data_IF_528926272324
#
_entry.id   IF_528926272324
#
_cell.length_a   1.000
_cell.length_b   1.000
_cell.length_c   1.000
_cell.angle_alpha   90.00
_cell.angle_beta   90.00
_cell.angle_gamma   90.00
#
_symmetry.space_group_name_H-M   'P 1'
#
loop_
_entity.id
_entity.type
_entity.pdbx_description
1 polymer ?
#
# COMPACT_ATOMS: atom_id res chain seq x y z
N UNK A 1 5.90 -30.73 5.78
CA UNK A 1 6.30 -29.49 5.11
C UNK A 1 5.57 -28.46 5.73
N UNK A 2 6.48 -27.69 6.49
CA UNK A 2 6.66 -26.44 7.02
C UNK A 2 5.91 -25.53 5.95
N UNK A 3 4.64 -24.96 6.01
CA UNK A 3 4.67 -23.77 5.39
C UNK A 3 5.29 -22.45 6.24
N UNK A 4 6.47 -21.95 5.95
CA UNK A 4 6.46 -20.94 6.30
C UNK A 4 5.73 -19.62 5.65
N UNK A 5 4.85 -19.08 6.76
CA UNK A 5 3.90 -18.21 6.47
C UNK A 5 4.76 -16.76 6.55
N UNK A 6 4.72 -16.13 6.10
CA UNK A 6 5.18 -15.01 5.19
C UNK A 6 4.91 -14.00 6.87
N UNK A 7 5.70 -13.32 7.47
CA UNK A 7 5.32 -12.32 8.46
C UNK A 7 4.86 -10.69 7.39
N UNK A 8 4.45 -10.80 8.42
CA UNK A 8 3.64 -9.18 7.69
C UNK A 8 4.49 -8.32 7.29
N UNK A 9 5.50 -7.69 8.22
CA UNK A 9 6.48 -6.88 7.68
C UNK A 9 7.45 -7.24 6.81
N UNK A 10 7.99 -8.85 6.10
CA UNK A 10 8.32 -9.62 5.22
C UNK A 10 7.52 -9.35 3.95
N UNK A 11 5.99 -9.48 4.32
CA UNK A 11 5.64 -9.30 3.09
C UNK A 11 5.22 -7.65 2.26
N UNK A 12 4.97 -6.46 3.23
CA UNK A 12 5.53 -5.18 2.94
C UNK A 12 6.87 -4.82 2.28
N UNK A 13 8.11 -5.54 2.78
CA UNK A 13 9.29 -5.53 2.30
C UNK A 13 9.05 -5.55 0.98
N UNK A 14 8.77 -6.91 0.70
CA UNK A 14 8.68 -7.62 -0.87
C UNK A 14 7.93 -6.95 -1.57
N UNK A 15 6.63 -6.04 -1.09
CA UNK A 15 5.89 -5.76 -2.02
C UNK A 15 6.60 -3.71 -2.17
N UNK A 16 7.19 -3.24 -1.13
CA UNK A 16 8.26 -2.41 -1.90
C UNK A 16 9.09 -2.49 -2.46
N UNK A 17 9.80 -3.38 -2.79
CA UNK A 17 10.87 -4.24 -3.52
C UNK A 17 10.76 -4.67 -5.18
N UNK A 18 9.03 -4.99 -4.96
CA UNK A 18 9.01 -5.26 -6.46
C UNK A 18 8.43 -4.50 -6.53
N UNK A 19 7.81 -3.15 -6.00
CA UNK A 19 7.37 -2.14 -7.31
C UNK A 19 8.56 -0.99 -7.18
N UNK A 20 9.85 -1.09 -6.55
CA UNK A 20 10.83 -0.07 -7.08
C UNK A 20 11.39 -1.19 -8.41
N UNK A 21 11.89 -1.86 -8.42
CA UNK A 21 12.03 -3.23 -9.44
C UNK A 21 10.83 -2.53 -10.77
N UNK A 22 9.58 -2.74 -10.45
CA UNK A 22 8.25 -2.57 -11.97
C UNK A 22 8.43 -0.63 -12.07
N UNK A 23 8.47 0.51 -10.70
CA UNK A 23 9.14 1.48 -11.06
C UNK A 23 10.18 2.15 -11.85
N UNK A 24 11.48 1.38 -11.96
CA UNK A 24 12.62 1.38 -12.97
C UNK A 24 12.49 0.90 -14.40
N UNK A 25 11.42 0.06 -14.70
CA UNK A 25 10.59 -0.48 -16.04
C UNK A 25 10.38 0.95 -17.00
N UNK A 26 11.36 0.63 -18.28
CA UNK A 26 11.08 1.89 -19.59
C UNK A 26 8.92 1.80 -19.70
N UNK A 27 8.64 2.71 -19.41
CA UNK A 27 6.96 2.59 -19.69
C UNK A 27 7.03 4.25 -20.62
N UNK A 28 6.18 3.79 -21.33
CA UNK A 28 5.42 4.99 -21.95
C UNK A 28 4.32 5.45 -21.06
N UNK A 29 4.33 7.03 -20.25
CA UNK A 29 3.36 7.78 -20.32
C UNK A 29 3.37 8.15 -18.42
N UNK A 30 2.52 8.03 -18.07
CA UNK A 30 2.59 8.42 -16.59
C UNK A 30 2.10 6.98 -15.93
N UNK A 31 2.44 6.66 -15.67
CA UNK A 31 2.19 4.96 -15.44
C UNK A 31 1.90 5.13 -14.09
N UNK A 32 0.42 4.56 -13.49
CA UNK A 32 0.11 4.07 -12.22
C UNK A 32 1.04 2.81 -11.47
N UNK A 33 1.33 3.26 -10.03
CA UNK A 33 2.06 2.29 -9.67
C UNK A 33 1.40 0.66 -9.35
N UNK A 34 1.26 -0.38 -10.94
CA UNK A 34 0.77 -0.97 -11.18
C UNK A 34 0.49 -2.26 -9.97
N UNK A 35 2.02 -2.72 -9.08
CA UNK A 35 1.46 -3.50 -7.93
C UNK A 35 0.77 -2.62 -6.61
N UNK A 36 1.13 -1.23 -6.52
CA UNK A 36 -0.15 -0.91 -5.22
C UNK A 36 -1.08 -0.44 -5.98
N UNK A 37 -1.36 -0.53 -6.66
CA UNK A 37 -3.02 0.28 -7.22
C UNK A 37 -3.61 -0.85 -7.11
N UNK A 38 -3.02 -2.43 -7.94
CA UNK A 38 -3.64 -3.46 -7.68
C UNK A 38 -3.49 -4.14 -6.00
N UNK A 39 -3.00 -4.38 -5.44
CA UNK A 39 -3.31 -4.34 -4.23
C UNK A 39 -4.48 -3.32 -3.38
N UNK A 40 -4.15 -1.85 -3.98
CA UNK A 40 -5.16 -1.15 -3.48
C UNK A 40 -6.60 -1.82 -3.70
N UNK A 41 -6.62 -1.59 -5.13
CA UNK A 41 -8.24 -2.29 -5.41
C UNK A 41 -8.81 -3.76 -4.65
N UNK A 42 -7.51 -4.53 -4.55
CA UNK A 42 -8.15 -5.76 -4.02
C UNK A 42 -8.72 -5.11 -2.53
N UNK A 43 -7.94 -4.38 -1.65
CA UNK A 43 -8.30 -3.39 -0.04
C UNK A 43 -9.68 -3.36 -0.56
N UNK A 44 -9.99 -2.47 -1.52
CA UNK A 44 -11.09 -1.44 -1.34
C UNK A 44 -12.35 -2.71 -2.12
N UNK A 45 -12.18 -3.43 -2.56
CA UNK A 45 -13.21 -4.64 -2.94
C UNK A 45 -13.32 -5.36 -2.05
N UNK A 46 -12.30 -5.75 -0.87
CA UNK A 46 -12.78 -6.55 0.26
C UNK A 46 -13.59 -5.40 1.11
N UNK A 47 -12.90 -4.37 1.24
CA UNK A 47 -13.69 -3.48 2.33
C UNK A 47 -15.09 -3.31 2.22
N UNK A 48 -16.01 -2.96 0.33
CA UNK A 48 -16.64 -3.24 0.21
C UNK A 48 -17.60 -4.61 0.55
N UNK A 49 -17.26 -5.93 0.33
CA UNK A 49 -17.59 -6.51 0.30
C UNK A 49 -17.62 -6.89 1.74
N UNK A 50 -16.98 -6.23 2.95
CA UNK A 50 -17.03 -6.31 4.14
C UNK A 50 -18.09 -5.19 4.87
N UNK A 51 -18.49 -4.61 4.40
CA UNK A 51 -19.50 -3.17 4.46
C UNK A 51 -20.48 -4.03 4.62
N UNK A 52 -21.04 -4.62 2.99
CA UNK A 52 -22.16 -5.32 2.81
C UNK A 52 -22.66 -7.03 3.84
N UNK A 53 -21.65 -7.59 4.30
CA UNK A 53 -21.22 -8.77 5.05
C UNK A 53 -21.73 -8.13 6.80
N UNK A 54 -21.68 -7.05 6.73
CA UNK A 54 -21.97 -6.58 8.41
C UNK A 54 -23.37 -6.24 8.42
N UNK A 55 -23.94 -6.11 7.49
CA UNK A 55 -25.84 -5.82 7.51
C UNK A 55 -26.57 -6.99 7.57
N UNK A 56 -27.68 -6.60 8.47
CA UNK A 56 -28.45 -7.48 8.78
C UNK A 56 -29.22 -8.48 7.68
N UNK A 57 -29.49 -7.85 6.63
CA UNK A 57 -30.17 -7.90 5.61
C UNK A 57 -29.64 -7.15 4.50
N UNK A 58 -29.54 -8.13 3.30
CA UNK A 58 -29.28 -7.52 2.09
C UNK A 58 -30.79 -7.25 0.81
N UNK A 59 -30.38 -6.11 0.19
CA UNK A 59 -31.20 -5.85 -1.05
C UNK A 59 -30.58 -6.71 -2.28
N UNK A 60 -31.10 -6.16 -3.52
CA UNK A 60 -30.79 -6.72 -4.75
C UNK A 60 -29.36 -5.81 -4.93
N UNK A 61 -29.51 -4.42 -4.48
CA UNK A 61 -28.70 -3.33 -4.76
C UNK A 61 -27.44 -3.81 -4.23
N UNK A 62 -27.40 -4.33 -2.56
CA UNK A 62 -26.30 -5.04 -1.65
C UNK A 62 -25.99 -5.93 -2.20
N UNK A 63 -26.63 -7.08 -2.87
CA UNK A 63 -26.09 -8.38 -3.28
C UNK A 63 -25.37 -8.06 -4.71
N UNK A 64 -25.89 -7.29 -5.28
CA UNK A 64 -24.67 -6.70 -6.56
C UNK A 64 -23.90 -5.73 -6.88
N UNK A 65 -23.63 -4.78 -5.16
CA UNK A 65 -22.27 -4.69 -5.62
C UNK A 65 -21.47 -5.35 -4.29
N UNK A 66 -21.79 -6.38 -4.11
CA UNK A 66 -21.06 -7.49 -3.42
C UNK A 66 -20.55 -8.49 -4.41
N UNK A 67 -21.44 -8.83 -5.23
CA UNK A 67 -20.94 -9.64 -6.31
C UNK A 67 -19.87 -8.80 -7.51
N UNK A 68 -20.38 -7.43 -7.72
CA UNK A 68 -18.92 -6.80 -8.61
C UNK A 68 -17.82 -6.50 -8.17
N UNK A 69 -17.75 -6.34 -6.66
CA UNK A 69 -16.50 -6.35 -5.87
C UNK A 69 -15.88 -7.63 -5.43
N UNK A 70 -16.54 -8.60 -5.14
CA UNK A 70 -16.05 -10.29 -5.34
C UNK A 70 -15.10 -10.49 -6.69
N UNK A 71 -15.96 -10.20 -7.83
CA UNK A 71 -15.37 -10.06 -9.22
C UNK A 71 -14.33 -9.18 -9.55
N UNK A 72 -14.44 -8.14 -9.18
CA UNK A 72 -13.55 -7.22 -9.13
C UNK A 72 -11.68 -7.54 -8.77
N UNK A 73 -12.56 -8.38 -7.28
CA UNK A 73 -10.66 -8.79 -6.34
C UNK A 73 -10.37 -9.84 -7.06
N UNK A 74 -11.32 -10.70 -8.04
CA UNK A 74 -10.83 -12.11 -8.26
C UNK A 74 -9.76 -11.52 -9.69
N UNK A 75 -10.50 -10.41 -10.42
CA UNK A 75 -9.44 -10.37 -11.61
C UNK A 75 -8.26 -9.69 -10.74
N UNK A 76 -8.56 -8.77 -10.17
CA UNK A 76 -6.62 -8.08 -9.25
C UNK A 76 -6.01 -9.27 -9.09
N UNK A 77 -6.46 -10.42 -8.23
CA UNK A 77 -5.57 -11.91 -7.83
C UNK A 77 -5.04 -12.13 -8.66
N UNK A 78 -5.65 -12.20 -10.20
CA UNK A 78 -5.39 -12.66 -11.53
C UNK A 78 -4.07 -12.13 -12.20
N UNK A 79 -4.39 -10.21 -12.13
CA UNK A 79 -3.16 -9.32 -12.58
C UNK A 79 -1.78 -9.54 -11.09
N UNK A 80 -2.03 -10.08 -10.04
CA UNK A 80 -1.18 -10.19 -9.52
C UNK A 80 -0.34 -11.22 -9.43
N UNK A 81 -0.82 -12.78 -10.13
CA UNK A 81 -0.07 -13.73 -10.16
C UNK A 81 0.99 -13.21 -10.82
N UNK A 82 1.08 -13.44 -12.53
CA UNK A 82 2.03 -13.29 -12.82
C UNK A 82 3.46 -12.00 -12.62
N UNK A 83 3.18 -11.25 -11.64
CA UNK A 83 3.89 -10.05 -10.54
C UNK A 83 4.42 -11.59 -9.67
N UNK A 84 3.77 -11.88 -9.25
CA UNK A 84 4.45 -12.81 -7.87
C UNK A 84 5.13 -14.02 -8.53
N UNK A 85 4.99 -14.13 -9.09
CA UNK A 85 5.64 -15.81 -9.78
C UNK A 85 6.99 -15.20 -10.44
N UNK A 86 6.97 -13.90 -11.12
CA UNK A 86 8.30 -13.08 -11.40
C UNK A 86 9.41 -12.85 -10.38
N UNK A 87 8.49 -12.37 -9.05
CA UNK A 87 9.13 -12.02 -8.22
C UNK A 87 9.57 -13.28 -7.12
N UNK A 88 9.59 -14.40 -7.51
CA UNK A 88 9.77 -15.57 -6.55
C UNK A 88 8.53 -15.94 -6.05
N UNK A 89 7.11 -15.60 -5.95
CA UNK A 89 6.40 -15.76 -4.92
C UNK A 89 5.38 -16.62 -5.59
N UNK A 90 6.44 -18.14 -5.38
CA UNK A 90 5.39 -19.30 -6.14
C UNK A 90 3.91 -19.82 -5.97
N UNK A 91 3.75 -19.26 -4.35
CA UNK A 91 1.89 -19.77 -4.40
C UNK A 91 1.26 -18.32 -4.80
N UNK A 92 -0.38 -18.94 -5.16
CA UNK A 92 -1.57 -17.86 -5.47
C UNK A 92 -1.21 -16.79 -4.20
N UNK A 93 -1.17 -15.20 -5.28
CA UNK A 93 -1.15 -14.17 -4.12
C UNK A 93 -2.12 -14.32 -2.79
N UNK A 94 -3.20 -14.92 -3.00
CA UNK A 94 -3.95 -15.35 -1.48
C UNK A 94 -3.40 -16.09 -0.35
N UNK A 95 -2.38 -16.39 -0.69
CA UNK A 95 -1.96 -17.18 0.27
C UNK A 95 -0.80 -16.44 1.33
N UNK A 96 -0.67 -15.10 0.72
CA UNK A 96 0.88 -14.17 0.69
C UNK A 96 -0.06 -12.78 2.02
N UNK A 97 -1.16 -12.78 1.31
CA UNK A 97 -2.13 -11.51 1.69
C UNK A 97 -3.09 -11.99 3.05
N UNK A 98 -3.20 -10.92 4.34
CA UNK A 98 -3.81 -10.96 5.28
C UNK A 98 -5.18 -11.73 5.47
N UNK A 99 -6.03 -12.10 5.99
CA UNK A 99 -7.21 -12.74 6.04
C UNK A 99 -8.12 -11.14 5.99
N UNK A 100 -8.87 -11.13 5.28
CA UNK A 100 -9.74 -9.84 5.08
C UNK A 100 -10.78 -9.62 6.44
N UNK A 101 -10.59 -8.33 6.57
CA UNK A 101 -10.61 -7.45 7.98
C UNK A 101 -10.09 -8.14 8.88
N UNK A 102 -9.23 -8.81 9.23
CA UNK A 102 -8.39 -8.65 10.27
C UNK A 102 -7.35 -7.17 10.40
N UNK A 103 -6.57 -6.99 11.48
CA UNK A 103 -5.86 -6.09 11.79
C UNK A 103 -4.59 -5.83 10.87
N UNK A 104 -4.30 -7.03 10.36
CA UNK A 104 -2.74 -6.70 9.23
C UNK A 104 -3.22 -6.53 7.95
N UNK A 105 -4.67 -6.86 7.58
CA UNK A 105 -5.22 -6.03 6.42
C UNK A 105 -5.40 -5.12 6.38
N UNK A 106 -5.84 -4.45 7.42
CA UNK A 106 -6.00 -3.23 7.87
C UNK A 106 -5.07 -2.24 7.40
N UNK A 107 -3.43 -2.87 8.32
CA UNK A 107 -2.37 -2.21 7.99
C UNK A 107 -1.61 -3.00 6.46
N UNK A 108 -2.26 -3.21 6.49
CA UNK A 108 -1.66 -3.81 4.46
C UNK A 108 -2.76 -2.04 3.36
N UNK A 109 -3.90 -2.41 3.93
CA UNK A 109 -4.58 -1.19 3.23
C UNK A 109 -3.96 0.22 3.16
N UNK A 110 -3.87 0.63 4.51
CA UNK A 110 -3.53 2.08 4.72
C UNK A 110 -2.14 1.81 4.02
N UNK A 111 -1.23 1.05 4.18
CA UNK A 111 -0.13 1.02 3.37
C UNK A 111 0.11 1.14 2.27
N UNK A 112 -0.71 0.27 1.07
CA UNK A 112 -0.73 0.08 -0.59
C UNK A 112 -1.67 1.65 -0.56
N UNK A 113 -2.34 2.08 0.22
CA UNK A 113 -3.49 3.64 0.14
C UNK A 113 -2.02 4.97 0.02
N UNK A 114 -1.23 4.87 0.48
CA UNK A 114 -0.30 5.93 1.07
C UNK A 114 0.38 5.63 -0.09
N UNK A 115 1.41 4.24 -0.77
CA UNK A 115 2.20 4.47 -1.63
C UNK A 115 1.57 4.51 -2.75
N UNK A 116 0.26 4.21 -3.26
CA UNK A 116 -0.37 4.43 -4.69
C UNK A 116 -0.60 5.88 -4.80
N UNK A 117 -1.34 6.86 -3.41
CA UNK A 117 -1.56 8.20 -3.35
C UNK A 117 -0.90 8.99 -3.20
N UNK A 118 -0.16 8.54 -2.10
CA UNK A 118 0.98 10.13 -1.37
C UNK A 118 2.28 9.69 -1.55
N UNK A 119 2.88 8.61 -2.67
CA UNK A 119 4.15 8.41 -2.97
C UNK A 119 4.69 9.47 -4.36
N UNK A 120 5.52 10.18 -3.82
CA UNK A 120 6.50 11.04 -5.04
C UNK A 120 7.62 10.82 -5.20
N UNK A 121 8.16 10.94 -6.18
CA UNK A 121 9.90 10.82 -6.69
C UNK A 121 10.23 12.22 -6.69
N UNK A 122 11.50 12.03 -6.15
CA UNK A 122 11.90 13.81 -5.90
C UNK A 122 12.58 14.27 -6.90
N UNK A 123 12.27 15.35 -7.65
CA UNK A 123 12.83 15.22 -8.99
C UNK A 123 13.72 17.50 -9.14
N UNK A 124 13.05 17.38 -8.11
CA UNK A 124 13.89 18.80 -7.44
C UNK A 124 12.65 19.13 -6.18
N UNK A 125 13.22 19.15 -4.91
CA UNK A 125 12.79 19.43 -3.95
C UNK A 125 13.41 20.58 -3.02
N UNK A 126 12.82 21.65 -2.76
CA UNK A 126 13.40 22.71 -1.97
C UNK A 126 14.22 23.73 -3.16
N UNK A 127 13.36 24.81 -3.98
CA UNK A 127 14.32 26.06 -4.20
C UNK A 127 14.68 26.97 -3.07
N UNK A 128 14.19 26.89 -1.65
CA UNK A 128 14.14 27.47 -0.43
C UNK A 128 15.43 26.54 0.40
N UNK A 129 16.22 27.08 0.61
CA UNK A 129 17.66 27.06 1.37
C UNK A 129 17.42 27.02 2.97
N UNK A 130 16.05 26.97 3.36
CA UNK A 130 15.82 27.13 4.69
C UNK A 130 15.24 26.41 5.76
N UNK A 131 14.56 25.08 5.51
CA UNK A 131 14.21 24.02 5.74
C UNK A 131 14.99 22.50 5.25
N UNK A 132 15.84 21.70 5.60
CA UNK A 132 16.20 20.85 5.37
C UNK A 132 14.84 19.89 6.38
N UNK A 133 13.99 19.78 5.61
CA UNK A 133 12.95 18.70 6.43
C UNK A 133 13.78 16.84 6.48
N UNK A 134 14.49 17.05 7.15
CA UNK A 134 14.84 15.25 7.51
C UNK A 134 13.89 14.20 7.71
N UNK A 135 13.45 13.15 7.60
CA UNK A 135 13.14 12.39 7.78
C UNK A 135 12.71 12.32 8.96
N UNK A 136 12.01 12.06 10.07
CA UNK A 136 11.52 11.91 11.46
C UNK A 136 11.92 10.18 11.48
N UNK A 137 11.92 9.59 10.60
CA UNK A 137 12.18 8.16 10.84
C UNK A 137 13.68 8.15 11.07
N UNK A 138 14.36 8.48 10.31
CA UNK A 138 16.14 8.02 9.77
C UNK A 138 16.92 9.18 10.17
N UNK A 139 15.96 10.29 9.88
CA UNK A 139 17.09 11.64 10.37
C UNK A 139 18.34 12.28 9.14
N UNK A 140 17.64 11.30 7.53
CA UNK A 140 18.13 11.39 6.74
C UNK A 140 17.49 12.52 5.99
N UNK A 141 18.59 13.33 5.40
CA UNK A 141 17.31 13.78 3.94
C UNK A 141 16.97 13.38 3.05
N UNK A 142 16.25 14.04 1.81
CA UNK A 142 15.51 13.71 0.98
C UNK A 142 16.39 14.02 -0.12
N UNK A 143 17.19 12.73 -1.01
CA UNK A 143 17.81 12.95 -2.68
C UNK A 143 16.66 12.63 -3.43
N UNK A 144 17.29 13.17 -4.52
CA UNK A 144 16.84 13.22 -6.15
C UNK A 144 16.92 11.92 -6.47
N UNK A 145 15.98 11.58 -7.01
CA UNK A 145 15.31 10.17 -7.23
C UNK A 145 15.16 8.94 -6.51
N UNK A 146 15.28 9.39 -4.71
CA UNK A 146 14.26 8.46 -4.06
C UNK A 146 12.61 8.93 -4.03
N UNK A 147 12.27 7.96 -3.51
CA UNK A 147 10.81 8.35 -3.26
C UNK A 147 10.03 8.50 -1.84
N UNK A 148 9.52 9.64 -1.58
CA UNK A 148 8.94 10.10 -0.25
C UNK A 148 7.45 9.92 -0.22
N UNK A 149 6.67 9.74 0.92
CA UNK A 149 4.85 9.71 1.21
C UNK A 149 5.01 11.10 1.82
N UNK A 150 4.22 11.75 1.08
CA UNK A 150 3.59 13.31 1.45
C UNK A 150 2.46 12.42 2.71
N UNK A 151 2.53 12.84 4.00
CA UNK A 151 1.20 12.34 4.79
C UNK A 151 -0.10 13.04 4.51
N UNK A 152 -1.35 12.57 4.41
CA UNK A 152 -2.24 13.13 4.16
C UNK A 152 -2.72 14.72 5.60
N UNK A 153 -2.16 14.26 6.41
CA UNK A 153 -2.58 14.84 7.57
C UNK A 153 -2.39 16.29 7.54
N UNK A 154 -1.38 16.59 6.97
CA UNK A 154 -0.48 18.00 6.94
C UNK A 154 0.35 17.75 5.49
N UNK A 155 0.38 18.51 4.31
CA UNK A 155 1.13 18.97 3.20
C UNK A 155 2.80 18.96 3.60
N UNK A 156 2.99 19.19 4.94
CA UNK A 156 4.52 19.18 5.31
C UNK A 156 5.10 18.17 6.14
N UNK A 157 4.03 16.81 6.41
CA UNK A 157 4.70 15.74 6.38
C UNK A 157 5.17 15.09 5.81
N UNK A 158 6.62 14.59 5.44
CA UNK A 158 7.53 14.08 4.57
C UNK A 158 7.94 12.55 5.15
N UNK A 159 7.36 11.46 4.79
CA UNK A 159 8.34 10.26 5.20
C UNK A 159 9.16 9.66 3.85
N UNK A 160 10.44 9.12 4.10
CA UNK A 160 10.64 7.97 2.91
C UNK A 160 10.11 7.22 3.03
N UNK A 161 9.86 6.31 1.79
CA UNK A 161 8.51 5.19 1.38
C UNK A 161 9.43 4.16 2.33
N UNK A 162 10.72 4.04 2.14
CA UNK A 162 11.61 2.76 2.87
C UNK A 162 11.35 3.20 4.11
N UNK A 163 11.19 3.78 4.63
CA UNK A 163 10.72 4.69 6.24
C UNK A 163 9.54 4.42 6.51
N UNK A 164 8.26 4.35 5.51
CA UNK A 164 7.33 4.10 5.31
C UNK A 164 6.79 2.22 5.86
N UNK A 165 7.84 1.75 4.78
CA UNK A 165 7.96 0.19 5.00
C UNK A 165 8.19 -0.16 6.36
N UNK A 166 8.97 0.10 6.86
CA UNK A 166 9.47 -0.02 7.96
C UNK A 166 8.74 0.46 9.31
N UNK A 167 8.03 1.44 9.25
CA UNK A 167 7.38 1.86 10.30
C UNK A 167 6.18 0.95 10.20
N UNK A 168 5.29 0.59 9.05
CA UNK A 168 4.03 0.08 8.86
C UNK A 168 4.27 -1.71 9.16
N UNK A 169 6.14 -2.50 8.94
CA UNK A 169 6.47 -3.51 9.39
C UNK A 169 6.63 -3.84 10.55
N UNK A 170 6.66 -2.58 11.85
CA UNK A 170 6.85 -2.47 13.17
C UNK A 170 5.29 -1.86 14.32
N UNK A 171 4.39 -1.34 13.34
CA UNK A 171 3.67 -1.08 14.34
C UNK A 171 2.30 -1.24 13.14
N UNK A 172 1.21 -2.17 13.62
CA UNK A 172 -0.21 -2.24 13.10
C UNK A 172 -1.13 -0.51 12.93
N UNK A 173 -0.92 -0.09 14.08
CA UNK A 173 -1.52 1.85 14.23
C UNK A 173 -0.70 2.46 13.22
N UNK A 174 -1.63 2.44 12.10
CA UNK A 174 -0.66 3.85 11.39
C UNK A 174 -1.06 5.26 11.56
N UNK A 175 -0.18 6.04 12.75
CA UNK A 175 0.04 6.95 13.25
C UNK A 175 1.18 7.94 12.40
N UNK A 176 0.71 9.44 12.09
CA UNK A 176 1.72 9.91 11.92
C UNK A 176 3.03 10.15 13.13
N UNK A 177 4.01 10.04 12.45
CA UNK A 177 5.50 10.07 13.12
C UNK A 177 5.18 11.36 13.96
N UNK A 178 5.36 12.25 13.38
CA UNK A 178 5.03 14.02 13.66
C UNK A 178 4.14 14.16 14.41
N UNK A 179 2.70 14.50 14.38
CA UNK A 179 1.97 14.45 14.85
C UNK A 179 0.47 13.51 15.75
N UNK A 180 0.95 12.50 14.90
CA UNK A 180 0.00 11.43 16.09
C UNK A 180 -1.16 11.22 15.41
N UNK A 181 -1.18 12.09 14.42
CA UNK A 181 -2.87 11.60 13.54
C UNK A 181 -2.91 10.79 12.80
N UNK A 182 -4.09 9.71 12.80
CA UNK A 182 -3.84 8.85 12.00
C UNK A 182 -4.16 9.49 10.04
N UNK A 183 -3.71 8.90 9.60
CA UNK A 183 -4.08 9.24 8.06
C UNK A 183 -5.07 8.66 7.11
N UNK A 184 -6.09 8.94 8.05
CA UNK A 184 -7.35 8.67 7.48
C UNK A 184 -7.31 9.27 5.91
N UNK A 185 -7.89 8.21 5.42
CA UNK A 185 -8.57 8.53 3.73
C UNK A 185 -9.75 9.06 4.14
N UNK A 186 -10.09 10.53 2.75
CA UNK A 186 -10.85 11.22 2.77
C UNK A 186 -11.98 10.85 1.86
#
# INVERSE_FOLDING_TARGET
MTTTTMSHSDLLNKIQSIQIELDGRPTEGVQERLLTSTLLNICDAEASMLDIERRDTWDESDTEVWRTSAESRASDLQTLRPIFLEFNLNLPPVVYLPDRGSTRWFSLYIYVSLLTESSHLIQNLFESEEESRDCPICFDGFNHGQRYIRLPCYSSHLIHEKCLTMLAGHTLLFLCPICRRAPYLS
#
